data_IF_129692142618
#
_entry.id   IF_129692142618
#
_cell.length_a   1.000
_cell.length_b   1.000
_cell.length_c   1.000
_cell.angle_alpha   90.00
_cell.angle_beta   90.00
_cell.angle_gamma   90.00
#
_symmetry.space_group_name_H-M   'P 1'
#
loop_
_entity.id
_entity.type
_entity.pdbx_description
1 polymer ?
#
# COMPACT_ATOMS: atom_id res chain seq x y z
N UNK A 1 -48.13 -18.97 3.71
CA UNK A 1 -47.07 -18.42 3.91
C UNK A 1 -46.18 -19.52 3.54
N UNK A 2 -45.76 -19.22 2.15
CA UNK A 2 -44.60 -20.86 1.31
C UNK A 2 -43.72 -21.37 1.94
N UNK A 3 -43.73 -22.35 2.57
CA UNK A 3 -42.94 -23.30 3.34
C UNK A 3 -42.18 -23.63 3.05
N UNK A 4 -41.82 -24.02 1.23
CA UNK A 4 -40.44 -23.77 0.67
C UNK A 4 -39.18 -22.14 1.00
N UNK A 5 -40.12 -20.88 1.03
CA UNK A 5 -38.80 -19.95 0.82
C UNK A 5 -38.71 -19.61 2.54
N UNK A 6 -39.46 -20.20 3.06
CA UNK A 6 -39.17 -20.27 4.89
C UNK A 6 -37.87 -21.28 5.34
N UNK A 7 -38.05 -22.35 4.50
CA UNK A 7 -37.13 -23.31 4.23
C UNK A 7 -35.67 -22.51 4.08
N UNK A 8 -36.13 -21.97 2.94
CA UNK A 8 -34.56 -21.33 2.15
C UNK A 8 -33.97 -20.53 3.26
N UNK A 9 -34.64 -19.42 3.56
CA UNK A 9 -34.22 -18.09 4.65
C UNK A 9 -33.58 -18.82 5.86
N UNK A 10 -34.10 -20.17 5.73
CA UNK A 10 -33.72 -20.56 7.52
C UNK A 10 -31.80 -21.46 7.00
N UNK A 11 -32.17 -22.05 6.17
CA UNK A 11 -30.84 -22.45 5.47
C UNK A 11 -29.73 -21.25 5.18
N UNK A 12 -30.12 -20.30 4.95
CA UNK A 12 -29.01 -19.08 4.49
C UNK A 12 -28.84 -18.45 5.76
N UNK A 13 -29.76 -18.32 6.67
CA UNK A 13 -29.63 -18.04 8.11
C UNK A 13 -28.57 -18.73 8.62
N UNK A 14 -28.65 -20.11 8.78
CA UNK A 14 -27.73 -21.13 9.42
C UNK A 14 -26.58 -21.08 8.90
N UNK A 15 -26.06 -20.64 7.43
CA UNK A 15 -24.37 -20.78 6.85
C UNK A 15 -23.87 -19.64 7.56
N UNK A 16 -24.35 -18.22 7.30
CA UNK A 16 -24.49 -16.90 7.64
C UNK A 16 -23.91 -17.26 9.13
N UNK A 17 -24.76 -17.75 10.24
CA UNK A 17 -24.22 -18.31 11.59
C UNK A 17 -22.92 -19.04 11.71
N UNK A 18 -22.30 -19.64 10.74
CA UNK A 18 -21.55 -21.37 11.07
C UNK A 18 -20.35 -20.25 10.25
N UNK A 19 -20.03 -18.94 9.90
CA UNK A 19 -19.13 -18.57 9.57
C UNK A 19 -18.14 -18.27 11.06
N UNK A 20 -16.59 -19.35 11.23
CA UNK A 20 -15.97 -18.53 12.26
C UNK A 20 -15.02 -17.69 11.89
N UNK A 21 -15.69 -16.80 12.98
CA UNK A 21 -15.30 -15.19 12.89
C UNK A 21 -13.47 -15.67 13.72
N UNK A 22 -12.57 -15.38 12.70
CA UNK A 22 -10.59 -16.02 13.11
C UNK A 22 -10.88 -14.53 13.71
N UNK A 23 -10.60 -14.28 15.41
CA UNK A 23 -10.36 -13.25 15.59
C UNK A 23 -8.25 -13.64 15.21
N UNK A 24 -8.14 -12.61 14.59
CA UNK A 24 -6.43 -12.49 14.37
C UNK A 24 -6.32 -11.82 15.80
N UNK A 25 -5.86 -12.28 16.83
CA UNK A 25 -4.85 -11.46 17.54
C UNK A 25 -3.21 -10.95 16.98
N UNK A 26 -3.44 -10.18 16.10
CA UNK A 26 -2.35 -9.52 15.52
C UNK A 26 -1.35 -8.52 16.27
N UNK A 27 -0.05 -8.91 16.07
CA UNK A 27 0.46 -7.88 17.20
C UNK A 27 0.34 -6.83 16.35
N UNK A 28 0.83 -5.82 17.18
CA UNK A 28 0.43 -4.39 16.58
C UNK A 28 2.20 -4.20 15.52
N UNK A 29 2.62 -4.69 15.91
CA UNK A 29 4.11 -4.31 14.97
C UNK A 29 4.19 -4.54 13.63
N UNK A 30 2.73 -5.91 13.47
CA UNK A 30 2.91 -6.46 12.25
C UNK A 30 1.81 -6.06 11.28
N UNK A 31 1.32 -4.70 11.91
CA UNK A 31 0.46 -4.01 10.67
C UNK A 31 0.95 -3.25 9.46
N UNK A 32 2.38 -2.57 9.98
CA UNK A 32 2.45 -1.95 8.64
C UNK A 32 2.71 -3.37 7.34
N UNK A 33 3.60 -4.43 7.81
CA UNK A 33 3.77 -5.73 6.96
C UNK A 33 2.60 -6.63 6.40
N UNK A 34 1.81 -6.23 7.02
CA UNK A 34 0.34 -7.02 6.31
C UNK A 34 0.01 -5.76 5.09
N UNK A 35 0.21 -4.47 5.40
CA UNK A 35 -0.22 -3.25 4.77
C UNK A 35 0.65 -3.58 3.43
N UNK A 36 1.66 -3.06 3.70
CA UNK A 36 2.97 -4.02 2.55
C UNK A 36 2.79 -4.86 1.63
N UNK A 37 1.82 -5.69 1.58
CA UNK A 37 1.17 -6.89 0.97
C UNK A 37 0.30 -5.93 0.26
N UNK A 38 -0.45 -5.34 0.89
CA UNK A 38 -2.04 -5.21 0.54
C UNK A 38 -2.30 -3.65 -0.83
N UNK A 39 -1.18 -3.13 -0.38
CA UNK A 39 -1.42 -1.74 -1.07
C UNK A 39 0.05 -1.65 -1.78
N UNK A 40 -0.19 -0.40 -2.75
CA UNK A 40 1.09 -0.13 -3.64
C UNK A 40 2.28 0.85 -2.64
N UNK A 41 3.31 0.31 -3.09
CA UNK A 41 4.64 1.08 -2.46
C UNK A 41 4.29 2.32 -3.77
N UNK A 42 3.98 2.40 -4.94
CA UNK A 42 4.08 3.64 -5.82
C UNK A 42 3.26 3.81 -6.27
N UNK A 43 2.80 5.49 -6.69
CA UNK A 43 1.74 5.80 -7.60
C UNK A 43 2.30 5.35 -9.39
N UNK A 44 1.61 5.84 -10.14
CA UNK A 44 1.77 4.84 -11.47
C UNK A 44 2.66 6.15 -11.87
N UNK A 45 3.46 6.88 -11.36
CA UNK A 45 4.45 7.58 -12.19
C UNK A 45 6.01 7.38 -12.11
N UNK A 46 6.18 7.74 -13.23
CA UNK A 46 8.00 6.96 -13.65
C UNK A 46 8.75 7.86 -13.17
N UNK A 47 9.88 7.99 -12.68
CA UNK A 47 11.19 8.90 -12.42
C UNK A 47 11.67 9.45 -13.84
N UNK A 48 11.75 10.26 -14.21
CA UNK A 48 12.36 10.60 -15.43
C UNK A 48 13.34 10.05 -16.35
N UNK A 49 14.20 9.84 -15.03
CA UNK A 49 16.05 9.56 -15.06
C UNK A 49 15.56 7.83 -15.19
N UNK A 50 15.47 7.24 -14.77
CA UNK A 50 15.14 5.24 -14.91
C UNK A 50 13.67 4.87 -15.64
N UNK A 51 12.75 6.18 -16.27
CA UNK A 51 11.88 5.30 -17.11
C UNK A 51 10.53 4.47 -15.97
N UNK A 52 11.02 4.48 -14.71
CA UNK A 52 10.48 3.26 -13.72
C UNK A 52 10.07 4.26 -11.96
N UNK A 53 9.02 3.52 -11.50
CA UNK A 53 8.76 4.49 -10.06
C UNK A 53 10.46 4.08 -9.33
N UNK A 54 10.20 5.08 -8.56
CA UNK A 54 11.69 4.78 -8.01
C UNK A 54 11.44 5.10 -6.67
N UNK A 55 12.32 4.15 -5.31
CA UNK A 55 11.93 4.13 -4.41
C UNK A 55 13.25 5.72 -3.73
N UNK A 56 12.60 6.16 -2.56
CA UNK A 56 13.72 7.33 -2.00
C UNK A 56 13.59 6.39 -0.41
N UNK A 57 14.88 5.88 -0.12
CA UNK A 57 14.99 5.20 1.29
C UNK A 57 15.53 6.54 2.16
N UNK A 58 13.98 5.95 3.34
CA UNK A 58 14.11 6.44 4.36
C UNK A 58 14.56 6.24 6.22
N UNK A 59 14.82 6.86 6.66
CA UNK A 59 14.95 6.38 8.52
C UNK A 59 13.77 5.22 8.62
N UNK A 60 13.99 4.34 9.66
CA UNK A 60 13.10 3.39 9.98
C UNK A 60 11.46 3.98 10.76
N UNK A 61 12.19 4.62 11.39
CA UNK A 61 11.30 6.24 12.17
C UNK A 61 10.41 6.63 11.19
N UNK A 62 10.67 6.69 10.60
CA UNK A 62 10.02 7.52 9.11
C UNK A 62 8.11 6.86 9.04
N UNK A 63 7.44 7.58 9.97
CA UNK A 63 5.84 6.22 9.72
C UNK A 63 5.19 7.20 8.26
N UNK A 64 5.38 8.63 8.12
CA UNK A 64 4.49 9.21 7.78
C UNK A 64 5.19 9.84 6.20
N UNK A 65 4.72 10.31 5.26
CA UNK A 65 5.13 11.28 4.57
C UNK A 65 4.24 12.14 4.01
N UNK A 66 4.99 13.55 3.39
CA UNK A 66 3.86 14.49 3.13
C UNK A 66 4.16 14.89 1.78
N UNK A 67 3.20 15.12 0.99
CA UNK A 67 3.34 15.48 -0.68
C UNK A 67 2.38 16.25 -0.87
N UNK A 68 3.43 17.33 -1.57
CA UNK A 68 2.92 18.57 -1.74
C UNK A 68 1.93 18.94 -3.03
N UNK A 69 0.92 19.76 -3.09
CA UNK A 69 -0.03 19.76 -4.50
C UNK A 69 0.80 21.36 -4.71
N UNK A 70 0.47 21.48 -5.99
CA UNK A 70 0.28 23.02 -6.72
C UNK A 70 -1.25 23.66 -6.54
N UNK A 71 -2.11 22.47 -6.07
CA UNK A 71 -3.72 23.06 -6.02
C UNK A 71 -4.35 22.69 -5.16
N UNK A 72 -5.28 23.13 -4.68
CA UNK A 72 -6.38 22.90 -3.13
C UNK A 72 -6.67 21.31 -3.41
N UNK A 73 -6.70 20.49 -2.67
CA UNK A 73 -5.78 20.95 -0.86
C UNK A 73 -4.70 20.59 -1.37
N UNK A 74 -3.62 22.03 -1.09
CA UNK A 74 -2.28 21.91 -1.12
C UNK A 74 -1.51 20.97 -0.40
N UNK A 75 -1.93 20.02 0.43
CA UNK A 75 -0.70 18.56 1.07
C UNK A 75 -1.90 17.56 1.34
N UNK A 76 -1.22 16.54 1.31
CA UNK A 76 -2.13 15.38 1.98
C UNK A 76 -0.50 14.82 3.00
N UNK A 77 -0.94 13.99 3.85
CA UNK A 77 -0.03 13.01 4.52
C UNK A 77 -0.77 12.14 4.20
N UNK A 78 0.55 10.87 4.07
CA UNK A 78 0.19 9.60 3.72
C UNK A 78 1.22 8.27 4.76
N UNK A 79 1.31 7.27 5.02
CA UNK A 79 1.65 6.44 5.23
C UNK A 79 3.02 5.98 4.53
N UNK A 80 4.08 5.68 5.15
CA UNK A 80 4.90 4.62 4.35
C UNK A 80 5.19 3.49 5.10
N UNK A 81 4.42 2.47 4.63
CA UNK A 81 3.82 1.20 5.18
C UNK A 81 5.06 0.64 4.55
N UNK A 82 5.59 0.25 3.60
CA UNK A 82 6.84 -0.69 3.16
C UNK A 82 8.00 -0.16 3.33
N UNK A 83 8.64 -1.44 3.59
CA UNK A 83 9.93 -1.64 4.28
C UNK A 83 11.15 -2.84 3.36
N UNK A 84 12.11 -2.22 2.51
CA UNK A 84 12.60 -3.38 2.17
C UNK A 84 13.85 -3.75 3.12
N UNK A 85 14.05 -5.28 2.55
CA UNK A 85 15.13 -5.75 3.16
C UNK A 85 16.76 -5.27 2.57
N UNK A 86 18.15 -5.30 2.95
CA UNK A 86 19.28 -4.98 2.57
C UNK A 86 19.61 -5.03 1.50
N UNK A 87 19.19 -6.52 0.90
CA UNK A 87 19.07 -6.83 -0.70
C UNK A 87 18.64 -6.10 -1.72
N UNK A 88 19.51 -5.89 -2.44
CA UNK A 88 18.77 -5.02 -3.39
C UNK A 88 17.91 -5.52 -4.37
N UNK A 89 16.90 -4.85 -4.51
CA UNK A 89 15.57 -5.77 -5.08
C UNK A 89 15.12 -6.00 -6.42
N UNK A 90 16.33 -5.54 -7.24
CA UNK A 90 16.62 -5.68 -8.88
C UNK A 90 16.20 -4.62 -9.51
N UNK A 91 16.47 -4.45 -10.61
CA UNK A 91 16.20 -3.01 -11.59
C UNK A 91 14.51 -3.55 -11.30
N UNK A 92 13.87 -1.73 -11.43
CA UNK A 92 12.42 -1.58 -11.67
C UNK A 92 12.11 -2.66 -12.84
N UNK A 93 10.96 -3.06 -13.15
CA UNK A 93 9.97 -3.34 -14.02
C UNK A 93 9.79 -2.39 -14.84
N UNK A 94 9.89 -2.57 -16.22
CA UNK A 94 8.88 -2.16 -17.10
C UNK A 94 7.51 -2.07 -17.25
N UNK A 95 6.68 -0.96 -17.29
CA UNK A 95 5.63 -1.06 -17.18
C UNK A 95 4.90 0.24 -18.01
N UNK A 96 3.08 0.44 -17.74
CA UNK A 96 2.58 1.62 -18.37
C UNK A 96 2.59 2.71 -17.49
N UNK A 97 4.17 3.42 -17.34
CA UNK A 97 4.60 4.35 -16.14
C UNK A 97 3.79 5.77 -17.05
N UNK A 98 3.42 6.68 -16.06
CA UNK A 98 3.09 7.76 -16.40
C UNK A 98 4.20 8.70 -16.67
N UNK A 99 4.92 9.53 -17.36
CA UNK A 99 6.03 10.64 -16.93
C UNK A 99 4.91 11.54 -16.23
N UNK A 100 6.27 12.39 -15.91
CA UNK A 100 6.08 13.52 -15.12
C UNK A 100 5.44 14.49 -15.93
N UNK A 101 4.05 14.91 -15.76
CA UNK A 101 3.26 16.02 -16.87
C UNK A 101 4.00 17.01 -16.73
N UNK A 102 3.70 17.94 -18.04
CA UNK A 102 4.33 19.24 -18.25
C UNK A 102 4.04 20.27 -17.26
N UNK A 103 3.02 20.14 -16.35
CA UNK A 103 2.74 20.99 -15.36
C UNK A 103 2.50 20.23 -14.27
N UNK A 104 3.02 19.71 -13.04
CA UNK A 104 2.42 18.51 -12.28
C UNK A 104 1.59 19.54 -11.05
N UNK A 105 0.73 18.52 -10.73
CA UNK A 105 -0.08 19.06 -9.64
C UNK A 105 0.24 18.26 -8.58
N UNK A 106 0.68 17.83 -8.18
CA UNK A 106 1.77 17.04 -7.10
C UNK A 106 2.80 16.36 -6.86
N UNK A 107 3.70 16.12 -5.90
CA UNK A 107 5.23 15.81 -5.57
C UNK A 107 5.02 14.58 -6.35
N UNK A 108 3.82 13.32 -5.68
CA UNK A 108 3.62 11.82 -6.27
C UNK A 108 3.57 12.21 -8.06
N UNK A 109 3.83 13.09 -8.72
CA UNK A 109 4.01 12.66 -10.10
C UNK A 109 5.24 12.64 -10.62
N UNK A 110 6.32 13.04 -10.08
CA UNK A 110 7.74 12.80 -10.11
C UNK A 110 8.16 11.51 -9.75
N UNK A 111 7.30 10.30 -9.67
CA UNK A 111 7.68 9.10 -10.07
C UNK A 111 8.83 8.55 -8.46
N UNK A 112 9.01 9.35 -7.54
CA UNK A 112 10.04 9.49 -6.33
C UNK A 112 9.07 8.94 -5.13
N UNK A 113 9.10 7.59 -4.42
CA UNK A 113 8.47 7.42 -3.50
C UNK A 113 9.50 6.55 -2.31
N UNK A 114 8.60 7.07 -1.37
CA UNK A 114 9.29 6.89 0.13
C UNK A 114 9.53 5.59 0.60
N UNK A 115 10.22 4.89 0.72
CA UNK A 115 10.45 3.28 1.26
C UNK A 115 11.16 3.53 2.92
N UNK A 116 10.53 2.43 3.54
CA UNK A 116 11.92 2.10 4.98
C UNK A 116 13.36 1.82 4.61
N UNK A 117 13.99 2.25 4.86
CA UNK A 117 15.68 1.39 4.85
C UNK A 117 15.26 -0.10 5.78
N UNK A 118 16.43 -0.66 5.23
CA UNK A 118 16.36 -2.05 6.23
C UNK A 118 17.05 -1.78 7.83
N UNK A 119 16.34 -2.24 8.83
CA UNK A 119 17.15 -2.09 9.94
C UNK A 119 17.52 -3.51 10.25
N UNK A 120 18.66 -3.86 10.45
CA UNK A 120 19.52 -5.15 11.34
C UNK A 120 18.42 -6.32 11.45
N UNK A 121 19.03 -7.65 11.43
CA UNK A 121 18.54 -8.86 10.62
C UNK A 121 17.22 -9.31 11.11
N UNK A 122 15.97 -8.74 11.28
CA UNK A 122 14.88 -9.18 11.78
C UNK A 122 13.80 -9.42 10.73
N UNK A 123 13.64 -9.67 9.42
CA UNK A 123 13.07 -9.49 8.28
C UNK A 123 13.29 -11.49 8.01
N UNK A 124 12.28 -12.14 8.60
CA UNK A 124 12.97 -13.70 7.97
C UNK A 124 12.04 -13.53 6.80
#
# INVERSE_FOLDING_TARGET
>A
MNKPLAACALAIAAILAATPAIATAEMPYLKPLRRAQMYNWHAQYAYTDYGVPTSLVVPPTAQLQTNWSWGAPSMRVSRIDHQFTRNYAGPGMPGPWAYTPHNPADTAQFGVYYVRAPWYPTQP
#
